data_IF_643772255463
#
_entry.id   IF_643772255463
#
_cell.length_a   1.000
_cell.length_b   1.000
_cell.length_c   1.000
_cell.angle_alpha   90.00
_cell.angle_beta   90.00
_cell.angle_gamma   90.00
#
_symmetry.space_group_name_H-M   'P 1'
#
loop_
_entity.id
_entity.type
_entity.pdbx_description
1 polymer ?
#
# COMPACT_ATOMS: atom_id res chain seq x y z
N UNK A 1 25.28 25.46 4.80
CA UNK A 1 26.26 25.33 5.28
C UNK A 1 27.36 24.27 4.78
N UNK A 2 28.84 25.13 4.99
CA UNK A 2 30.08 23.87 4.78
C UNK A 2 30.58 23.68 5.83
N UNK A 3 31.08 22.05 5.76
CA UNK A 3 31.81 21.77 7.15
C UNK A 3 32.67 20.65 6.55
N UNK A 4 34.25 20.61 7.34
CA UNK A 4 35.06 19.75 6.94
C UNK A 4 34.41 18.48 7.64
N UNK A 5 34.79 17.25 6.98
CA UNK A 5 34.85 15.92 7.61
C UNK A 5 35.06 15.85 9.04
N UNK A 6 36.51 16.68 9.30
CA UNK A 6 37.03 16.45 10.25
C UNK A 6 36.23 17.30 11.81
N UNK A 7 35.44 18.64 11.09
CA UNK A 7 34.92 19.07 11.97
C UNK A 7 33.49 18.70 12.70
N UNK A 8 32.87 18.23 11.24
CA UNK A 8 31.83 17.39 11.51
C UNK A 8 32.32 16.39 12.77
N UNK A 9 33.36 15.30 12.80
CA UNK A 9 33.54 14.25 13.72
C UNK A 9 33.45 15.29 15.18
N UNK A 10 34.24 16.34 15.06
CA UNK A 10 34.54 17.14 16.84
C UNK A 10 33.36 17.68 17.03
N UNK A 11 32.02 18.05 16.21
CA UNK A 11 31.27 18.89 16.81
C UNK A 11 29.79 18.67 16.08
N UNK A 12 29.74 16.82 15.95
CA UNK A 12 28.38 16.85 15.61
C UNK A 12 27.38 16.92 16.49
N UNK A 13 27.18 17.08 17.54
CA UNK A 13 25.98 17.71 18.13
C UNK A 13 25.53 19.40 17.78
N UNK A 14 26.71 20.27 17.50
CA UNK A 14 26.39 21.62 17.58
C UNK A 14 26.08 21.49 15.88
N UNK A 15 26.08 20.74 15.02
CA UNK A 15 25.46 20.66 13.91
C UNK A 15 23.70 19.61 13.67
N UNK A 16 23.81 18.81 14.56
CA UNK A 16 22.78 18.53 14.25
C UNK A 16 21.83 19.52 15.26
N UNK A 17 22.19 20.59 15.81
CA UNK A 17 20.98 21.46 16.37
C UNK A 17 20.82 22.79 15.24
N UNK A 18 21.81 22.65 14.54
CA UNK A 18 21.94 23.89 12.95
C UNK A 18 21.45 23.20 11.87
N UNK A 19 21.32 21.74 12.08
CA UNK A 19 20.60 20.81 10.56
C UNK A 19 18.97 20.65 10.52
N UNK A 20 18.42 21.81 11.74
CA UNK A 20 17.03 21.92 11.88
C UNK A 20 16.34 23.37 11.44
N UNK A 21 17.76 24.09 10.91
CA UNK A 21 17.51 25.64 10.40
C UNK A 21 18.12 25.35 8.66
N UNK A 22 19.27 24.85 9.16
CA UNK A 22 19.54 25.13 7.39
C UNK A 22 20.40 23.55 7.30
N UNK A 23 20.86 23.20 5.76
CA UNK A 23 21.35 22.04 5.23
C UNK A 23 22.81 22.25 5.65
N UNK A 24 23.74 21.10 6.10
CA UNK A 24 25.09 21.58 6.63
C UNK A 24 25.26 20.34 5.39
N UNK A 25 26.73 20.81 4.74
CA UNK A 25 27.12 19.87 3.58
C UNK A 25 28.59 19.62 4.07
N UNK A 26 28.94 18.12 4.12
CA UNK A 26 30.57 17.92 4.59
C UNK A 26 31.42 17.29 3.86
N UNK A 27 32.53 18.35 3.79
CA UNK A 27 33.77 18.00 2.76
C UNK A 27 35.13 17.40 3.75
N UNK A 28 35.33 16.50 1.94
CA UNK A 28 36.93 16.25 2.09
C UNK A 28 37.61 16.36 1.01
N UNK A 29 38.78 16.82 1.34
CA UNK A 29 39.43 17.46 -0.02
C UNK A 29 38.83 18.59 -0.63
N UNK A 30 38.15 19.61 -0.15
CA UNK A 30 37.03 20.33 -0.54
C UNK A 30 36.00 19.67 -1.34
N UNK A 31 35.88 18.61 -1.31
CA UNK A 31 34.49 17.99 -2.14
C UNK A 31 33.71 17.78 -1.58
N UNK A 32 32.20 17.77 -1.19
CA UNK A 32 31.65 17.73 -1.09
C UNK A 32 31.01 16.05 -0.95
N UNK A 33 31.19 15.54 0.62
CA UNK A 33 30.74 14.04 0.06
C UNK A 33 29.95 13.65 1.15
N UNK A 34 28.96 14.74 1.81
CA UNK A 34 27.80 13.78 2.53
C UNK A 34 26.91 15.49 2.89
N UNK A 35 25.67 15.13 2.92
CA UNK A 35 24.82 16.30 3.38
C UNK A 35 24.55 15.93 4.28
N UNK A 36 23.99 16.72 5.57
CA UNK A 36 23.34 16.67 7.46
C UNK A 36 22.21 17.03 7.00
N UNK A 37 20.88 17.19 7.05
CA UNK A 37 19.42 17.75 7.32
C UNK A 37 18.30 17.01 8.32
N UNK A 38 17.75 18.17 8.89
CA UNK A 38 16.92 17.57 9.66
C UNK A 38 15.98 16.18 9.08
N UNK A 39 16.04 15.25 9.80
CA UNK A 39 14.96 14.51 9.41
C UNK A 39 13.68 14.65 10.48
N UNK A 40 12.47 15.00 9.40
CA UNK A 40 11.15 15.14 9.20
C UNK A 40 10.29 14.44 9.00
N UNK A 41 9.98 13.75 10.40
CA UNK A 41 8.93 12.28 10.11
C UNK A 41 7.94 12.51 10.29
N UNK A 42 6.93 12.36 9.59
CA UNK A 42 5.07 12.90 9.32
C UNK A 42 4.66 11.51 9.69
N UNK A 43 5.42 10.33 9.98
CA UNK A 43 4.95 9.08 10.18
C UNK A 43 5.69 8.60 11.86
N UNK A 44 5.94 8.98 12.49
CA UNK A 44 6.49 8.61 13.76
C UNK A 44 5.38 7.86 14.62
N UNK A 45 4.20 7.13 14.34
CA UNK A 45 3.76 6.06 15.40
C UNK A 45 3.38 5.56 14.03
N UNK A 46 3.95 5.12 12.63
CA UNK A 46 3.80 4.01 11.62
C UNK A 46 5.13 3.19 11.39
N UNK A 47 5.37 2.35 11.68
CA UNK A 47 6.13 1.05 10.90
C UNK A 47 6.41 1.30 9.59
N UNK A 48 6.85 2.13 8.70
CA UNK A 48 6.45 2.48 7.24
C UNK A 48 7.36 1.40 6.44
N UNK A 49 7.57 0.03 5.95
CA UNK A 49 8.29 -0.73 5.34
C UNK A 49 9.15 0.08 3.96
N UNK A 50 10.17 0.10 4.42
CA UNK A 50 11.11 0.57 3.19
C UNK A 50 11.63 0.28 1.99
N UNK A 51 11.16 0.04 0.63
CA UNK A 51 11.93 -0.86 0.13
C UNK A 51 13.34 -0.24 -0.87
N UNK A 52 14.17 -1.49 -0.76
CA UNK A 52 15.68 -1.34 -0.94
C UNK A 52 16.36 -1.42 -2.71
N UNK A 53 15.04 -1.79 -3.39
CA UNK A 53 15.22 -1.64 -4.95
C UNK A 53 15.10 -0.75 -5.40
N UNK A 54 16.29 -0.22 -6.41
CA UNK A 54 16.65 0.16 -7.19
C UNK A 54 15.87 0.72 -8.58
N UNK A 55 14.96 -0.27 -8.70
CA UNK A 55 13.95 -0.59 -10.13
C UNK A 55 12.49 0.39 -9.85
N UNK A 56 12.40 1.25 -8.54
CA UNK A 56 11.56 2.25 -8.55
C UNK A 56 12.31 3.55 -8.20
N UNK A 57 13.46 3.78 -8.18
CA UNK A 57 14.22 4.97 -8.50
C UNK A 57 13.67 6.07 -9.37
N UNK A 58 12.44 6.43 -9.36
CA UNK A 58 11.60 6.98 -10.63
C UNK A 58 12.12 8.50 -9.86
N UNK A 59 12.35 8.82 -10.82
CA UNK A 59 12.84 10.89 -10.90
C UNK A 59 11.48 11.96 -11.13
N UNK A 60 10.44 11.11 -10.71
CA UNK A 60 9.33 12.06 -11.21
C UNK A 60 8.39 12.95 -10.32
N UNK A 61 7.65 13.87 -10.90
CA UNK A 61 6.94 15.38 -10.58
C UNK A 61 6.01 14.33 -9.23
N UNK A 62 6.16 15.04 -8.24
CA UNK A 62 4.88 14.42 -7.37
C UNK A 62 3.14 15.58 -7.92
N UNK A 63 2.44 14.99 -7.61
CA UNK A 63 1.06 16.03 -8.53
C UNK A 63 0.23 15.77 -6.76
N UNK A 64 -0.90 16.56 -6.59
CA UNK A 64 -1.71 16.53 -5.85
C UNK A 64 -3.06 15.90 -6.41
N UNK A 65 -3.95 15.29 -4.80
CA UNK A 65 -5.24 14.61 -5.60
C UNK A 65 -6.15 15.63 -6.29
N UNK A 66 -6.25 16.87 -6.38
CA UNK A 66 -6.73 17.96 -7.60
C UNK A 66 -6.69 17.30 -8.55
N UNK A 67 -4.85 17.23 -9.01
CA UNK A 67 -4.08 17.51 -10.26
C UNK A 67 -4.37 15.75 -10.80
N UNK A 68 -4.56 14.91 -10.22
CA UNK A 68 -4.83 13.45 -10.40
C UNK A 68 -6.32 13.17 -10.64
N UNK A 69 -7.36 13.89 -10.48
CA UNK A 69 -8.96 13.78 -10.38
C UNK A 69 -9.28 14.40 -11.62
N UNK A 70 -7.98 15.52 -12.25
CA UNK A 70 -8.10 16.31 -13.48
C UNK A 70 -7.48 15.18 -14.63
N UNK A 71 -6.64 14.87 -14.27
CA UNK A 71 -5.85 13.69 -14.70
C UNK A 71 -6.72 12.39 -15.32
N UNK A 72 -7.62 11.91 -14.62
CA UNK A 72 -8.34 10.70 -14.69
C UNK A 72 -9.69 11.10 -15.37
N UNK A 73 -10.10 12.54 -15.25
CA UNK A 73 -11.78 12.74 -15.55
C UNK A 73 -12.16 12.41 -16.87
N UNK A 74 -11.53 12.36 -17.43
CA UNK A 74 -11.53 11.94 -19.07
C UNK A 74 -10.72 11.13 -19.55
N UNK A 75 -10.02 10.48 -18.91
CA UNK A 75 -9.36 9.01 -18.62
C UNK A 75 -9.33 7.75 -19.33
N UNK A 76 -9.64 6.70 -20.13
CA UNK A 76 -10.29 5.69 -20.04
C UNK A 76 -9.17 4.58 -19.56
N UNK A 77 -7.45 4.98 -19.18
CA UNK A 77 -6.29 4.26 -18.51
C UNK A 77 -6.84 4.15 -17.31
N UNK A 78 -6.21 2.99 -16.69
CA UNK A 78 -6.45 2.85 -15.40
C UNK A 78 -5.43 2.85 -14.44
N UNK A 79 -5.17 3.97 -13.24
CA UNK A 79 -4.68 4.95 -12.30
C UNK A 79 -4.65 4.63 -11.48
N UNK A 80 -3.69 3.87 -10.29
CA UNK A 80 -3.40 4.35 -8.63
C UNK A 80 -2.69 5.74 -8.04
N UNK A 81 -3.08 6.40 -7.58
CA UNK A 81 -2.69 7.44 -7.04
C UNK A 81 -1.94 7.52 -5.68
N UNK A 82 -0.67 7.05 -5.38
CA UNK A 82 -0.37 6.83 -4.05
C UNK A 82 1.01 7.47 -3.47
N UNK A 83 0.84 8.42 -2.56
CA UNK A 83 1.59 9.32 -1.80
C UNK A 83 1.82 10.26 -2.96
N UNK A 84 1.36 10.92 -3.57
CA UNK A 84 1.33 11.83 -4.40
C UNK A 84 2.02 11.74 -6.36
N UNK A 85 2.19 10.31 -6.32
CA UNK A 85 2.39 9.24 -7.52
C UNK A 85 1.49 9.03 -8.21
N UNK A 86 1.45 8.89 -9.40
CA UNK A 86 0.20 8.03 -10.61
C UNK A 86 1.30 7.04 -10.93
N UNK A 87 0.49 6.10 -10.79
CA UNK A 87 0.86 4.73 -11.51
C UNK A 87 -0.10 4.13 -12.35
N UNK A 88 0.31 4.05 -13.44
CA UNK A 88 -0.53 3.67 -14.91
C UNK A 88 -0.56 2.05 -14.65
N UNK A 89 -1.34 1.15 -14.60
CA UNK A 89 -1.96 -0.05 -14.18
C UNK A 89 -1.86 -0.97 -15.78
N UNK A 90 -1.20 -1.92 -15.50
CA UNK A 90 -1.60 -2.95 -16.66
C UNK A 90 -2.56 -4.18 -16.69
N UNK A 91 -2.76 -4.54 -17.74
CA UNK A 91 -3.50 -5.24 -17.68
C UNK A 91 -3.11 -6.85 -16.94
N UNK A 92 -3.70 -7.51 -16.47
CA UNK A 92 -3.46 -8.83 -15.51
C UNK A 92 -3.21 -9.74 -16.75
N UNK A 93 -2.40 -10.64 -16.59
CA UNK A 93 -2.35 -12.26 -17.25
C UNK A 93 -3.42 -13.08 -16.37
N UNK A 94 -3.45 -14.38 -17.53
CA UNK A 94 -4.36 -15.30 -17.05
C UNK A 94 -4.35 -15.74 -16.16
N UNK A 95 -3.53 -16.28 -15.50
CA UNK A 95 -3.16 -16.74 -14.16
C UNK A 95 -3.66 -15.86 -12.78
N UNK A 96 -3.29 -14.97 -12.71
CA UNK A 96 -3.84 -13.54 -12.09
C UNK A 96 -5.40 -13.75 -12.09
N UNK A 97 -6.06 -13.84 -13.30
CA UNK A 97 -7.33 -13.50 -13.41
C UNK A 97 -8.01 -15.08 -13.07
N UNK A 98 -7.70 -16.53 -13.20
CA UNK A 98 -7.99 -17.66 -12.58
C UNK A 98 -8.15 -17.48 -11.29
N UNK A 99 -6.62 -17.02 -10.55
CA UNK A 99 -6.78 -16.90 -9.34
C UNK A 99 -8.36 -15.69 -8.54
N UNK A 100 -8.33 -14.54 -8.85
CA UNK A 100 -9.13 -13.98 -8.89
C UNK A 100 -10.53 -14.14 -9.19
N UNK A 101 -11.23 -14.84 -9.50
CA UNK A 101 -12.06 -15.35 -10.09
C UNK A 101 -11.97 -16.81 -9.16
N UNK A 102 -11.75 -17.54 -8.88
CA UNK A 102 -11.55 -18.25 -7.65
C UNK A 102 -11.64 -18.07 -6.35
N UNK A 103 -11.05 -16.96 -6.10
CA UNK A 103 -11.28 -15.88 -4.61
C UNK A 103 -12.60 -15.74 -4.73
N UNK A 104 -12.89 -14.99 -6.14
CA UNK A 104 -14.25 -13.91 -6.13
C UNK A 104 -15.00 -14.92 -5.67
N UNK A 105 -15.50 -16.42 -6.50
CA UNK A 105 -16.89 -17.09 -6.39
C UNK A 105 -17.35 -17.28 -4.57
N UNK A 106 -15.44 -18.16 -4.06
CA UNK A 106 -15.73 -18.07 -2.68
C UNK A 106 -16.29 -17.14 -1.84
N UNK A 107 -15.50 -15.86 -1.44
CA UNK A 107 -15.79 -15.25 -0.53
C UNK A 107 -17.26 -14.14 -0.82
N UNK A 108 -17.45 -14.23 -2.32
CA UNK A 108 -19.11 -14.11 -2.17
C UNK A 108 -19.95 -15.23 -2.11
N UNK A 109 -19.98 -16.10 -2.49
CA UNK A 109 -20.67 -17.63 -1.50
C UNK A 109 -20.68 -17.52 0.08
N UNK A 110 -19.73 -17.01 0.76
CA UNK A 110 -19.51 -16.89 2.06
C UNK A 110 -20.39 -15.48 2.51
N UNK A 111 -20.16 -14.26 1.87
CA UNK A 111 -20.81 -12.97 1.79
C UNK A 111 -22.19 -13.12 1.63
N UNK A 112 -22.19 -13.92 1.08
CA UNK A 112 -24.39 -14.36 0.91
C UNK A 112 -24.62 -13.90 1.85
N UNK A 113 -26.16 -13.32 1.96
CA UNK A 113 -26.91 -12.73 2.71
C UNK A 113 -26.17 -11.82 3.85
N UNK A 114 -25.11 -11.91 4.12
CA UNK A 114 -24.47 -11.02 5.13
C UNK A 114 -24.45 -9.53 4.68
N UNK A 115 -23.85 -8.72 5.88
CA UNK A 115 -24.02 -7.14 5.19
C UNK A 115 -22.67 -6.66 4.77
N UNK A 116 -22.12 -7.39 4.71
CA UNK A 116 -20.57 -6.87 3.98
C UNK A 116 -20.75 -7.50 2.44
N UNK A 117 -20.03 -7.05 1.56
CA UNK A 117 -20.17 -7.10 -0.06
C UNK A 117 -18.59 -7.41 -0.64
N UNK A 118 -18.68 -8.03 -1.35
CA UNK A 118 -17.23 -8.56 -2.37
C UNK A 118 -17.29 -7.43 -3.82
N UNK A 119 -16.17 -6.49 -3.73
CA UNK A 119 -16.24 -6.08 -4.95
C UNK A 119 -14.87 -6.42 -5.77
N UNK A 120 -14.49 -6.01 -6.64
CA UNK A 120 -13.27 -6.94 -7.89
C UNK A 120 -12.77 -5.76 -8.74
N UNK A 121 -11.21 -5.54 -8.73
CA UNK A 121 -11.33 -4.89 -10.02
C UNK A 121 -11.63 -5.03 -11.46
N UNK A 122 -11.94 -3.81 -12.04
CA UNK A 122 -12.14 -2.52 -11.80
C UNK A 122 -13.07 -1.67 -10.40
N UNK A 123 -12.62 -1.25 -9.55
CA UNK A 123 -12.80 -0.65 -8.55
C UNK A 123 -12.08 0.56 -7.95
N UNK A 124 -12.16 2.13 -8.31
CA UNK A 124 -11.41 2.64 -7.34
C UNK A 124 -12.37 3.03 -6.25
N UNK A 125 -10.82 2.89 -4.84
CA UNK A 125 -11.01 3.01 -3.57
C UNK A 125 -10.54 4.31 -3.55
N UNK A 126 -11.07 5.50 -2.51
CA UNK A 126 -10.37 6.54 -2.05
C UNK A 126 -10.09 6.26 -0.58
N UNK A 127 -8.82 6.36 -0.36
CA UNK A 127 -8.63 5.98 1.19
C UNK A 127 -8.25 7.47 2.01
N UNK A 128 -8.71 7.83 2.43
CA UNK A 128 -8.55 9.25 3.26
C UNK A 128 -7.88 9.21 4.48
N UNK A 129 -6.75 9.82 5.00
CA UNK A 129 -6.27 10.07 6.51
C UNK A 129 -6.40 11.22 7.06
N UNK A 130 -6.87 11.29 7.75
CA UNK A 130 -7.14 12.54 8.48
C UNK A 130 -6.01 13.05 8.95
N UNK A 131 -4.99 11.90 9.79
CA UNK A 131 -3.97 11.82 10.91
C UNK A 131 -2.91 12.83 9.57
N UNK A 132 -2.42 12.03 8.64
CA UNK A 132 -1.67 12.22 7.61
C UNK A 132 -1.68 13.46 6.44
N UNK A 133 -3.46 14.03 6.84
CA UNK A 133 -3.75 14.38 5.95
C UNK A 133 -3.61 14.48 4.62
N UNK A 134 -3.44 13.15 4.30
CA UNK A 134 -3.56 12.55 2.63
C UNK A 134 -4.63 11.54 2.34
N UNK A 135 -4.51 11.31 0.98
CA UNK A 135 -5.20 10.94 0.23
C UNK A 135 -4.41 9.74 -0.98
N UNK A 136 -5.54 8.38 -1.05
CA UNK A 136 -5.01 7.44 -1.90
C UNK A 136 -5.92 7.21 -2.89
N UNK A 137 -5.43 6.99 -3.99
CA UNK A 137 -6.87 6.18 -5.05
C UNK A 137 -6.30 5.03 -5.16
N UNK A 138 -6.69 3.80 -4.94
CA UNK A 138 -6.27 1.94 -5.48
C UNK A 138 -7.18 1.86 -5.94
N UNK A 139 -6.98 0.88 -6.80
CA UNK A 139 -7.66 -0.38 -7.60
C UNK A 139 -7.07 -1.84 -6.88
N UNK A 140 -7.64 -2.27 -5.62
CA UNK A 140 -7.43 -3.60 -5.63
C UNK A 140 -7.78 -4.92 -6.17
N UNK A 141 -7.09 -5.76 -6.14
CA UNK A 141 -7.93 -6.79 -6.94
C UNK A 141 -9.02 -7.32 -6.23
N UNK A 142 -9.14 -7.54 -4.92
CA UNK A 142 -10.72 -8.00 -4.31
C UNK A 142 -10.59 -6.73 -2.83
N UNK A 143 -11.79 -6.14 -2.77
CA UNK A 143 -12.10 -5.92 -1.32
C UNK A 143 -13.58 -6.60 -0.91
N UNK A 144 -13.52 -6.28 0.40
CA UNK A 144 -14.80 -6.29 1.34
C UNK A 144 -15.54 -5.15 1.88
N UNK A 145 -16.24 -5.15 1.94
CA UNK A 145 -16.57 -3.74 3.00
C UNK A 145 -18.38 -3.95 3.48
N UNK A 146 -18.22 -3.43 5.13
CA UNK A 146 -19.64 -3.83 5.63
C UNK A 146 -20.00 -2.36 5.60
N UNK A 147 -19.49 -1.54 5.20
CA UNK A 147 -20.28 -0.04 5.10
C UNK A 147 -20.54 0.52 3.57
N UNK A 148 -20.12 0.15 2.63
CA UNK A 148 -20.23 0.54 1.12
C UNK A 148 -22.01 1.02 0.87
N UNK A 149 -22.66 0.76 1.66
CA UNK A 149 -23.84 1.72 1.30
C UNK A 149 -23.47 3.03 1.75
N UNK A 150 -23.26 3.41 3.17
CA UNK A 150 -22.90 4.02 3.69
C UNK A 150 -21.78 5.68 3.26
N UNK A 151 -20.97 4.94 2.85
CA UNK A 151 -19.62 5.55 2.04
C UNK A 151 -19.34 5.71 0.60
N UNK A 152 -20.60 5.12 0.49
CA UNK A 152 -21.18 5.75 -1.66
C UNK A 152 -21.02 7.29 -1.57
N UNK A 153 -20.26 7.73 -2.28
CA UNK A 153 -20.56 9.20 -2.57
C UNK A 153 -21.41 9.16 -3.72
N UNK A 154 -21.61 10.64 -4.08
CA UNK A 154 -22.61 11.16 -5.15
C UNK A 154 -22.57 11.24 -6.25
N UNK A 155 -20.90 10.15 -6.50
CA UNK A 155 -20.64 10.42 -8.02
C UNK A 155 -20.39 8.85 -8.27
N UNK A 156 -21.10 8.01 -7.53
CA UNK A 156 -21.16 6.42 -7.17
C UNK A 156 -19.35 5.63 -6.75
N UNK A 157 -19.30 6.46 -5.98
CA UNK A 157 -17.24 6.04 -6.03
C UNK A 157 -17.24 5.96 -4.06
N UNK A 158 -16.96 4.55 -3.80
CA UNK A 158 -16.47 4.40 -2.25
C UNK A 158 -15.09 4.85 -1.73
N UNK A 159 -15.36 5.31 -1.14
CA UNK A 159 -14.65 6.55 -0.22
C UNK A 159 -14.41 5.74 1.33
N UNK A 160 -15.32 5.01 1.62
CA UNK A 160 -14.88 3.98 2.85
C UNK A 160 -13.10 3.33 3.15
N UNK A 161 -13.12 2.76 4.04
CA UNK A 161 -11.91 2.11 4.86
C UNK A 161 -12.85 0.55 3.88
N UNK A 162 -11.76 -0.53 2.82
CA UNK A 162 -12.05 -1.94 3.22
C UNK A 162 -11.80 -2.73 4.28
N UNK A 163 -13.12 -3.62 4.96
CA UNK A 163 -12.42 -4.05 5.74
C UNK A 163 -11.01 -5.07 5.24
N UNK A 164 -11.48 -5.98 4.66
CA UNK A 164 -10.78 -6.64 3.77
C UNK A 164 -10.30 -6.21 2.56
N UNK A 165 -8.56 -6.24 1.76
CA UNK A 165 -8.11 -6.22 0.91
C UNK A 165 -7.39 -7.38 0.29
N UNK A 166 -7.63 -8.23 -0.86
CA UNK A 166 -6.74 -9.19 -1.32
C UNK A 166 -6.29 -8.57 -2.56
N UNK A 167 -4.22 -8.45 -2.87
CA UNK A 167 -4.02 -8.35 -4.01
C UNK A 167 -3.23 -9.53 -3.96
N UNK A 168 -3.02 -9.73 -5.94
CA UNK A 168 -2.59 -10.85 -6.50
C UNK A 168 -1.43 -10.15 -6.87
N UNK A 169 -0.58 -11.05 -6.42
CA UNK A 169 0.86 -10.36 -7.36
C UNK A 169 1.03 -10.78 -8.49
N UNK A 170 1.76 -9.81 -9.61
CA UNK A 170 1.96 -10.07 -11.14
C UNK A 170 3.99 -9.92 -11.03
N UNK A 171 4.22 -10.16 -12.02
CA UNK A 171 5.33 -9.83 -11.91
C UNK A 171 6.04 -8.38 -11.74
N UNK A 172 5.31 -7.56 -12.15
CA UNK A 172 5.25 -6.16 -12.39
C UNK A 172 4.94 -5.44 -11.70
N UNK A 173 4.10 -5.61 -10.48
CA UNK A 173 3.28 -5.46 -9.00
C UNK A 173 3.92 -6.02 -8.04
N UNK A 174 4.96 -6.65 -7.96
CA UNK A 174 5.61 -7.13 -6.52
C UNK A 174 5.65 -6.35 -5.58
N UNK A 175 7.00 -5.43 -6.21
CA UNK A 175 7.39 -4.77 -5.13
C UNK A 175 6.45 -3.38 -4.95
N UNK A 176 5.63 -2.76 -5.62
CA UNK A 176 4.42 -1.86 -5.45
C UNK A 176 3.11 -2.71 -4.10
N UNK A 177 2.99 -3.90 -4.51
CA UNK A 177 1.90 -4.55 -3.62
C UNK A 177 2.33 -4.93 -2.15
N UNK A 178 3.64 -5.35 -2.24
CA UNK A 178 4.30 -5.61 -0.85
C UNK A 178 5.00 -5.14 0.35
N UNK A 179 5.08 -3.40 -0.42
CA UNK A 179 5.59 -2.11 0.18
C UNK A 179 4.70 -0.87 0.42
N UNK A 180 4.51 -0.60 -0.79
CA UNK A 180 3.86 0.69 -1.11
C UNK A 180 2.14 0.50 -0.30
N UNK A 181 1.84 -0.35 -1.07
CA UNK A 181 0.38 -0.80 -1.11
C UNK A 181 -0.01 -1.14 0.72
N UNK A 182 1.14 -2.08 0.91
CA UNK A 182 1.08 -2.54 2.71
C UNK A 182 0.89 -1.18 3.40
N UNK A 183 1.73 -0.43 3.14
CA UNK A 183 2.09 0.97 4.32
C UNK A 183 0.34 2.13 3.74
N UNK A 184 0.01 1.86 2.81
CA UNK A 184 -1.32 2.76 2.69
C UNK A 184 -2.24 1.99 3.83
N UNK A 185 -2.56 0.75 2.91
CA UNK A 185 -3.32 -0.19 3.56
C UNK A 185 -3.55 -0.12 5.31
N UNK A 186 -2.35 0.01 5.99
CA UNK A 186 -1.59 0.05 7.51
C UNK A 186 -2.30 1.67 7.74
N UNK A 187 -1.98 2.34 7.00
CA UNK A 187 -2.15 3.71 7.41
C UNK A 187 -3.43 4.31 6.87
N UNK A 188 -4.07 3.78 6.25
CA UNK A 188 -5.56 3.84 5.70
C UNK A 188 -6.83 3.06 6.56
N UNK A 189 -6.07 2.32 7.68
CA UNK A 189 -6.65 1.49 8.85
C UNK A 189 -7.54 0.32 8.22
N UNK A 190 -7.21 -0.41 6.81
CA UNK A 190 -8.34 -1.97 6.81
C UNK A 190 -7.45 -2.58 7.98
N UNK A 191 -8.53 -3.59 8.41
CA UNK A 191 -8.51 -4.30 9.57
C UNK A 191 -7.68 -5.75 9.20
N UNK A 192 -8.05 -5.98 7.89
CA UNK A 192 -7.42 -7.39 6.93
C UNK A 192 -6.61 -7.08 5.65
N UNK A 193 -5.72 -7.69 5.16
CA UNK A 193 -4.87 -7.51 3.77
C UNK A 193 -3.78 -8.96 3.71
N UNK A 194 -4.55 -9.36 2.04
CA UNK A 194 -4.07 -10.65 2.31
C UNK A 194 -3.36 -10.62 0.82
N UNK A 195 -1.66 -10.57 0.59
CA UNK A 195 -1.22 -10.90 -0.70
C UNK A 195 -1.14 -12.36 -1.14
N UNK A 196 -1.12 -12.39 -2.37
CA UNK A 196 -1.64 -13.97 -2.63
C UNK A 196 -0.19 -13.67 -3.82
N UNK A 197 0.28 -14.88 -3.99
CA UNK A 197 1.67 -14.99 -4.68
C UNK A 197 1.63 -16.14 -6.05
N UNK A 198 0.90 -15.98 -6.91
CA UNK A 198 0.91 -16.86 -7.82
C UNK A 198 2.25 -17.95 -8.10
N UNK A 199 3.16 -17.25 -7.94
CA UNK A 199 4.64 -17.48 -8.39
C UNK A 199 5.10 -18.82 -7.31
N UNK A 200 4.43 -18.62 -6.04
CA UNK A 200 5.61 -19.50 -4.87
C UNK A 200 4.01 -20.29 -3.97
N UNK A 201 2.79 -19.90 -5.03
CA UNK A 201 1.79 -20.67 -4.43
C UNK A 201 1.44 -20.56 -2.84
N UNK A 202 1.78 -19.19 -2.37
CA UNK A 202 1.20 -18.72 -0.63
C UNK A 202 0.18 -17.60 -1.30
N UNK A 203 -0.15 -17.21 0.52
CA UNK A 203 -0.63 -16.03 0.76
C UNK A 203 0.41 -15.55 2.32
N UNK A 204 0.37 -14.84 2.40
CA UNK A 204 -0.15 -13.73 3.04
C UNK A 204 -0.90 -12.67 3.87
N UNK A 205 -1.30 -13.43 4.86
CA UNK A 205 -2.00 -12.17 5.87
C UNK A 205 -1.32 -11.16 6.61
N UNK A 206 -1.99 -9.62 6.42
CA UNK A 206 -1.77 -9.23 7.29
C UNK A 206 -2.78 -8.74 8.49
N UNK A 207 -3.13 -8.67 10.13
CA UNK A 207 -4.00 -8.36 10.64
C UNK A 207 -3.55 -6.93 11.26
N UNK A 208 -4.04 -6.25 10.87
CA UNK A 208 -4.19 -4.61 12.23
C UNK A 208 -5.05 -4.53 12.53
N UNK A 209 -4.61 -4.23 13.98
CA UNK A 209 -5.35 -3.36 14.95
C UNK A 209 -5.21 -1.80 15.84
N UNK A 210 -6.05 -0.93 15.46
CA UNK A 210 -5.66 0.40 15.95
C UNK A 210 -4.32 0.71 14.95
N UNK A 211 -4.34 0.41 13.39
CA UNK A 211 -3.41 0.85 12.11
C UNK A 211 -2.00 0.03 12.90
N UNK A 212 -1.84 -0.51 13.69
CA UNK A 212 -0.60 -1.71 13.85
C UNK A 212 -0.78 -2.67 12.91
N UNK A 213 0.58 -3.36 12.86
CA UNK A 213 0.68 -4.89 12.77
C UNK A 213 0.16 -5.79 13.72
N UNK A 214 -0.09 -6.41 14.08
CA UNK A 214 -0.47 -7.45 15.30
C UNK A 214 -0.10 -9.26 14.51
N UNK A 215 -0.58 -9.44 13.60
CA UNK A 215 -0.56 -10.63 13.04
C UNK A 215 0.14 -10.74 11.91
N UNK A 216 1.01 -11.51 11.30
CA UNK A 216 1.50 -11.65 10.16
C UNK A 216 1.91 -13.62 9.67
N UNK A 217 1.03 -13.86 9.00
CA UNK A 217 0.33 -15.49 8.75
C UNK A 217 1.36 -15.69 7.26
N UNK A 218 2.29 -16.49 7.09
CA UNK A 218 2.10 -17.60 5.94
C UNK A 218 1.42 -18.65 6.00
N UNK A 219 0.76 -18.93 4.66
CA UNK A 219 -0.30 -19.56 4.43
C UNK A 219 0.83 -20.53 2.75
N UNK A 220 1.25 -21.87 2.87
CA UNK A 220 1.57 -22.22 2.12
C UNK A 220 0.69 -23.07 1.10
N UNK A 221 0.47 -23.22 -0.21
CA UNK A 221 -0.68 -24.53 -0.91
C UNK A 221 0.18 -25.88 -0.54
N UNK A 222 -0.14 -26.70 -0.03
CA UNK A 222 -1.79 -26.50 1.00
C UNK A 222 -1.71 -26.27 2.57
N UNK A 223 -2.48 -25.14 2.28
CA UNK A 223 -2.81 -24.99 3.61
C UNK A 223 -4.17 -24.17 3.68
N UNK A 224 -4.99 -23.93 4.76
CA UNK A 224 -6.76 -23.17 4.86
C UNK A 224 -5.64 -21.91 5.19
N UNK A 225 -6.49 -20.30 4.68
CA UNK A 225 -6.18 -19.34 4.73
C UNK A 225 -7.52 -18.92 6.00
N UNK A 226 -7.25 -18.37 6.89
CA UNK A 226 -8.08 -18.34 7.98
C UNK A 226 -8.16 -16.79 8.36
N UNK A 227 -9.10 -16.01 8.04
CA UNK A 227 -9.29 -14.75 8.09
C UNK A 227 -9.66 -14.25 9.58
N UNK A 228 -8.39 -13.38 10.40
CA UNK A 228 -8.42 -13.29 11.83
C UNK A 228 -9.74 -11.65 12.11
N UNK A 229 -9.73 -11.10 10.60
CA UNK A 229 -10.75 -9.53 10.75
C UNK A 229 -12.62 -10.68 10.54
N UNK A 230 -12.54 -11.87 10.04
CA UNK A 230 -13.67 -12.23 9.81
C UNK A 230 -14.11 -13.67 10.54
N UNK A 231 -14.74 -13.20 11.49
CA UNK A 231 -14.83 -14.95 12.60
C UNK A 231 -15.37 -16.04 11.35
N UNK A 232 -14.95 -17.11 11.33
CA UNK A 232 -15.22 -18.09 10.81
C UNK A 232 -14.89 -17.80 8.99
N UNK A 233 -14.29 -17.24 8.19
CA UNK A 233 -14.08 -17.71 7.07
C UNK A 233 -12.69 -18.35 6.82
N UNK A 234 -12.95 -18.81 6.38
CA UNK A 234 -11.77 -20.16 5.90
C UNK A 234 -12.12 -20.24 4.50
N UNK A 235 -10.50 -20.10 3.72
CA UNK A 235 -10.45 -20.41 2.38
C UNK A 235 -9.16 -21.31 2.16
N UNK A 236 -9.14 -22.59 1.11
CA UNK A 236 -8.23 -23.27 1.53
C UNK A 236 -7.48 -22.66 0.18
N UNK A 237 -6.00 -22.79 0.52
CA UNK A 237 -5.03 -22.61 -0.81
C UNK A 237 -5.36 -23.61 -1.95
N UNK A 238 -6.10 -24.40 -1.56
CA UNK A 238 -5.47 -25.63 -3.17
C UNK A 238 -7.29 -24.70 -4.01
N UNK A 239 -7.96 -24.01 -3.48
CA UNK A 239 -9.29 -23.58 -4.00
C UNK A 239 -8.83 -22.18 -4.90
N UNK A 240 -7.73 -21.58 -3.93
CA UNK A 240 -6.99 -20.47 -4.95
C UNK A 240 -6.84 -20.56 -6.20
N UNK A 241 -5.62 -21.93 -5.65
CA UNK A 241 -4.69 -21.90 -6.73
C UNK A 241 -4.93 -23.07 -7.88
N UNK A 242 -6.60 -23.25 -7.82
CA UNK A 242 -7.04 -24.54 -8.83
C UNK A 242 -6.74 -23.57 -10.54
N UNK A 243 -6.83 -24.78 -11.13
CA UNK A 243 -6.75 -24.30 -12.51
C UNK A 243 -7.94 -24.95 -13.32
#
# INVERSE_FOLDING_TARGET
MKVSATDMKNFFGKYLEKCKDEAVFITKNDRIVAKLIAYEDPSDGYLMLKDGSAAYAYSGKRITYEEFLKITENNEERYEYIDGEIYLMSSPGMTHQLILANLNDRLFNWFRGKKCRVFSAPFDVTLTNDELKSKNVVEPDLLISCDYQEQRDANDRYTGIPDLVIEILSPHTRSMDLVKKLNVYLSGGIGEYWVVDPRDRKVILFYFVEKQLEEMILFKCPDVVKSLHFAGLEVPTEDIFSE
#
